data_IF_642818206910
#
_entry.id   IF_642818206910
#
_cell.length_a   1.000
_cell.length_b   1.000
_cell.length_c   1.000
_cell.angle_alpha   90.00
_cell.angle_beta   90.00
_cell.angle_gamma   90.00
#
_symmetry.space_group_name_H-M   'P 1'
#
loop_
_entity.id
_entity.type
_entity.pdbx_description
1 polymer ?
#
# COMPACT_ATOMS: atom_id res chain seq x y z
N UNK A 1 -38.81 -49.36 -0.11
CA UNK A 1 -38.99 -48.86 -1.11
C UNK A 1 -38.61 -47.75 -1.19
N UNK A 2 -37.93 -47.44 -2.59
CA UNK A 2 -37.11 -46.42 -3.14
C UNK A 2 -37.73 -44.64 -2.98
N UNK A 3 -37.06 -44.25 -2.45
CA UNK A 3 -37.66 -42.56 -2.66
C UNK A 3 -37.60 -42.01 -4.15
N UNK A 4 -36.64 -42.83 -4.75
CA UNK A 4 -36.26 -42.28 -6.40
C UNK A 4 -37.64 -42.43 -7.67
N UNK A 5 -37.96 -43.88 -6.96
CA UNK A 5 -39.55 -44.17 -7.80
C UNK A 5 -40.66 -43.10 -8.31
N UNK A 6 -40.45 -42.26 -7.44
CA UNK A 6 -42.13 -41.27 -7.34
C UNK A 6 -41.36 -39.45 -7.45
N UNK A 7 -40.21 -39.68 -8.25
CA UNK A 7 -39.73 -37.95 -8.68
C UNK A 7 -40.57 -37.56 -9.85
N UNK A 8 -41.20 -36.35 -9.86
CA UNK A 8 -42.03 -36.22 -10.86
C UNK A 8 -40.80 -35.03 -11.69
N UNK A 9 -39.93 -35.77 -13.02
CA UNK A 9 -38.68 -34.94 -13.50
C UNK A 9 -39.56 -33.38 -14.24
N UNK A 10 -40.50 -33.67 -14.63
CA UNK A 10 -41.08 -32.43 -15.60
C UNK A 10 -40.77 -31.42 -14.55
N UNK A 11 -41.89 -31.51 -13.32
CA UNK A 11 -42.53 -30.84 -12.26
C UNK A 11 -41.28 -30.27 -11.65
N UNK A 12 -40.03 -30.62 -11.82
CA UNK A 12 -38.98 -30.47 -10.95
C UNK A 12 -38.12 -29.47 -12.14
N UNK A 13 -38.32 -29.92 -13.40
CA UNK A 13 -37.34 -29.18 -14.57
C UNK A 13 -38.18 -27.65 -14.65
N UNK A 14 -39.45 -27.88 -14.40
CA UNK A 14 -40.21 -26.28 -14.83
C UNK A 14 -39.85 -25.84 -14.14
N UNK A 15 -39.73 -26.29 -12.59
CA UNK A 15 -38.91 -25.07 -11.33
C UNK A 15 -37.53 -24.47 -11.32
N UNK A 16 -36.40 -25.32 -12.06
CA UNK A 16 -35.55 -25.29 -12.87
C UNK A 16 -34.97 -24.08 -14.22
N UNK A 17 -35.87 -24.19 -15.12
CA UNK A 17 -36.11 -23.98 -16.28
C UNK A 17 -37.86 -23.36 -16.55
N UNK A 18 -37.84 -21.59 -16.41
CA UNK A 18 -38.91 -20.95 -16.07
C UNK A 18 -39.89 -21.01 -17.59
N UNK A 19 -38.62 -20.91 -18.60
CA UNK A 19 -39.21 -20.68 -19.97
C UNK A 19 -39.33 -22.16 -21.16
N UNK A 20 -39.51 -22.93 -20.64
CA UNK A 20 -39.04 -24.69 -21.21
C UNK A 20 -40.59 -24.82 -21.81
N UNK A 21 -41.08 -25.00 -23.05
CA UNK A 21 -42.45 -25.37 -23.36
C UNK A 21 -42.60 -27.02 -23.08
N UNK A 22 -43.84 -26.95 -22.39
CA UNK A 22 -43.88 -28.96 -22.22
C UNK A 22 -43.33 -29.98 -22.99
N UNK A 23 -43.39 -29.82 -24.59
CA UNK A 23 -42.57 -30.69 -25.17
C UNK A 23 -40.88 -30.86 -24.79
N UNK A 24 -40.38 -29.71 -24.72
CA UNK A 24 -38.93 -29.48 -24.39
C UNK A 24 -38.67 -30.24 -23.42
N UNK A 25 -39.59 -29.48 -21.96
CA UNK A 25 -39.38 -30.34 -20.61
C UNK A 25 -39.50 -32.00 -20.93
N UNK A 26 -40.27 -32.63 -21.60
CA UNK A 26 -40.47 -34.00 -21.90
C UNK A 26 -39.51 -34.50 -22.10
N UNK A 27 -38.63 -34.51 -23.23
CA UNK A 27 -37.45 -34.29 -24.25
C UNK A 27 -36.07 -34.11 -22.97
N UNK A 28 -36.01 -33.06 -22.45
CA UNK A 28 -34.90 -33.36 -21.28
C UNK A 28 -35.23 -34.14 -20.27
N UNK A 29 -36.33 -34.16 -19.40
CA UNK A 29 -36.83 -35.23 -18.71
C UNK A 29 -36.51 -37.05 -19.30
N UNK A 30 -36.76 -37.45 -21.07
CA UNK A 30 -36.46 -38.75 -21.25
C UNK A 30 -34.71 -38.31 -21.53
N UNK A 31 -34.00 -37.77 -21.47
CA UNK A 31 -32.34 -37.48 -21.25
C UNK A 31 -31.75 -37.26 -20.08
N UNK A 32 -32.57 -37.51 -18.70
CA UNK A 32 -31.77 -37.41 -17.64
C UNK A 32 -32.23 -38.92 -16.95
N UNK A 33 -31.08 -38.98 -16.11
CA UNK A 33 -30.78 -40.10 -15.32
C UNK A 33 -31.24 -39.57 -13.69
N UNK A 34 -32.17 -40.03 -12.71
CA UNK A 34 -32.48 -40.20 -11.18
C UNK A 34 -31.25 -40.35 -10.58
N UNK A 35 -29.73 -39.93 -10.09
CA UNK A 35 -29.41 -40.73 -8.74
C UNK A 35 -29.17 -40.06 -7.63
N UNK A 36 -28.44 -40.75 -6.68
CA UNK A 36 -28.76 -40.15 -5.30
C UNK A 36 -27.31 -40.44 -4.55
N UNK A 37 -26.90 -39.56 -4.15
CA UNK A 37 -25.78 -39.53 -3.32
C UNK A 37 -25.73 -39.00 -2.01
N UNK A 38 -24.97 -39.97 -1.26
CA UNK A 38 -24.67 -39.73 0.05
C UNK A 38 -24.29 -38.41 0.77
N UNK A 39 -24.19 -38.13 1.84
CA UNK A 39 -23.73 -36.96 2.47
C UNK A 39 -22.27 -37.21 2.71
N UNK A 40 -21.66 -35.86 2.31
CA UNK A 40 -19.93 -36.04 2.43
C UNK A 40 -19.61 -36.26 0.73
N UNK A 41 -20.31 -36.60 -0.12
CA UNK A 41 -19.74 -37.03 -1.63
C UNK A 41 -19.35 -36.14 -2.36
N UNK A 42 -18.41 -35.76 -2.46
CA UNK A 42 -17.90 -34.34 -4.08
C UNK A 42 -18.31 -34.45 -5.62
N UNK A 43 -19.56 -34.27 -5.71
CA UNK A 43 -20.26 -34.08 -6.89
C UNK A 43 -19.46 -33.90 -7.81
N UNK A 44 -18.35 -32.36 -7.78
CA UNK A 44 -17.60 -31.78 -8.56
C UNK A 44 -16.64 -31.71 -8.10
N UNK A 45 -15.11 -31.82 -8.58
CA UNK A 45 -14.20 -30.80 -7.96
C UNK A 45 -13.39 -30.16 -8.77
N UNK A 46 -12.79 -28.69 -8.26
CA UNK A 46 -12.29 -27.72 -8.67
C UNK A 46 -11.21 -27.84 -9.93
N UNK A 47 -11.06 -27.75 -11.10
CA UNK A 47 -9.91 -28.40 -12.34
C UNK A 47 -9.94 -29.26 -12.70
N UNK A 48 -11.05 -29.99 -12.21
CA UNK A 48 -11.20 -31.58 -13.22
C UNK A 48 -11.83 -31.29 -13.48
N UNK A 49 -11.90 -31.97 -14.93
CA UNK A 49 -12.77 -32.15 -16.19
C UNK A 49 -13.64 -33.01 -16.36
N UNK A 50 -14.71 -32.56 -16.14
CA UNK A 50 -16.17 -33.35 -15.79
C UNK A 50 -17.70 -33.18 -16.91
N UNK A 51 -17.64 -34.30 -17.47
CA UNK A 51 -18.85 -33.89 -18.74
C UNK A 51 -20.36 -34.15 -18.23
N UNK A 52 -20.65 -33.81 -17.55
CA UNK A 52 -22.20 -34.15 -16.32
C UNK A 52 -22.71 -33.03 -15.81
N UNK A 53 -24.08 -32.63 -16.39
CA UNK A 53 -24.79 -31.55 -15.87
C UNK A 53 -25.64 -31.90 -15.30
N UNK A 54 -26.18 -31.13 -13.87
CA UNK A 54 -27.41 -31.74 -13.15
C UNK A 54 -27.87 -30.68 -12.60
N UNK A 55 -29.33 -31.49 -12.17
CA UNK A 55 -30.36 -30.33 -11.62
C UNK A 55 -30.59 -31.09 -10.03
N UNK A 56 -30.40 -30.08 -9.01
CA UNK A 56 -30.68 -30.63 -7.89
C UNK A 56 -32.32 -31.44 -7.60
N UNK A 57 -32.57 -32.35 -7.14
CA UNK A 57 -33.91 -32.82 -6.92
C UNK A 57 -34.12 -32.72 -5.35
N UNK A 58 -33.60 -33.19 -4.35
CA UNK A 58 -33.76 -32.77 -3.05
C UNK A 58 -32.52 -32.89 -2.50
N UNK A 59 -32.27 -32.66 -1.46
CA UNK A 59 -31.02 -32.32 -0.61
C UNK A 59 -30.27 -30.85 -0.62
N UNK A 60 -29.46 -30.79 -0.09
CA UNK A 60 -28.66 -29.33 -0.47
C UNK A 60 -26.86 -29.88 -0.59
N UNK A 61 -26.28 -29.24 -1.35
CA UNK A 61 -24.57 -29.37 -1.33
C UNK A 61 -24.24 -27.84 -1.50
N UNK A 62 -23.05 -27.83 -0.71
CA UNK A 62 -22.10 -26.37 -0.49
C UNK A 62 -21.10 -26.54 -2.01
N UNK A 63 -21.28 -25.25 -2.57
CA UNK A 63 -19.93 -25.06 -3.55
C UNK A 63 -19.00 -24.08 -3.08
N UNK A 64 -17.82 -24.41 -3.30
CA UNK A 64 -17.02 -23.87 -2.31
C UNK A 64 -15.83 -24.23 -3.81
N UNK A 65 -14.45 -22.66 -3.49
CA UNK A 65 -13.35 -22.79 -3.91
C UNK A 65 -11.99 -22.67 -3.07
N UNK A 66 -11.00 -23.56 -3.62
CA UNK A 66 -9.67 -23.33 -3.29
C UNK A 66 -9.18 -21.72 -3.12
N UNK A 67 -9.23 -20.72 -2.31
CA UNK A 67 -8.96 -19.17 -2.63
C UNK A 67 -6.74 -19.33 -2.22
N UNK A 68 -6.24 -20.20 -1.31
CA UNK A 68 -4.86 -20.36 -1.16
C UNK A 68 -4.38 -21.11 -0.19
N UNK A 69 -3.10 -21.25 -0.23
CA UNK A 69 -2.80 -22.33 0.79
C UNK A 69 -3.06 -22.01 2.65
N UNK A 70 -3.29 -20.44 2.69
CA UNK A 70 -3.63 -20.12 4.43
C UNK A 70 -4.69 -19.75 4.26
N UNK A 71 -5.46 -19.55 3.29
CA UNK A 71 -7.08 -19.36 3.89
C UNK A 71 -8.06 -20.57 3.14
N UNK A 72 -7.39 -21.60 2.94
CA UNK A 72 -7.85 -23.17 2.13
C UNK A 72 -9.12 -22.93 1.49
N UNK A 73 -10.20 -23.35 1.89
CA UNK A 73 -11.60 -23.86 0.89
C UNK A 73 -12.54 -22.59 1.82
N UNK A 74 -13.03 -21.71 0.31
CA UNK A 74 -13.93 -20.82 1.02
C UNK A 74 -15.36 -20.99 0.49
N UNK A 75 -16.25 -21.26 1.10
CA UNK A 75 -17.83 -21.48 0.60
C UNK A 75 -18.17 -20.50 -0.04
N UNK A 76 -18.64 -20.52 -1.22
CA UNK A 76 -18.97 -19.19 -2.03
C UNK A 76 -20.68 -19.66 -2.24
N UNK A 77 -21.63 -20.36 -2.04
CA UNK A 77 -23.21 -20.79 -1.65
C UNK A 77 -23.41 -22.35 -1.39
N UNK A 78 -24.84 -22.33 -0.99
CA UNK A 78 -25.05 -23.68 -0.45
C UNK A 78 -26.59 -23.67 -1.80
N UNK A 79 -26.54 -24.82 -2.43
CA UNK A 79 -27.31 -25.11 -3.65
C UNK A 79 -28.95 -26.25 -2.94
N UNK A 80 -29.55 -26.31 -3.89
CA UNK A 80 -30.87 -27.09 -3.12
C UNK A 80 -32.00 -26.74 -3.98
N UNK A 81 -32.89 -27.62 -3.87
CA UNK A 81 -34.05 -28.22 -5.16
C UNK A 81 -33.86 -26.47 -6.00
N UNK A 82 -33.96 -27.22 -7.53
CA UNK A 82 -33.96 -26.77 -8.74
C UNK A 82 -32.72 -25.65 -8.96
N UNK A 83 -31.52 -25.87 -8.43
CA UNK A 83 -29.99 -25.37 -8.47
C UNK A 83 -30.21 -26.43 -9.98
N UNK A 84 -29.19 -25.17 -10.32
CA UNK A 84 -28.56 -25.82 -11.88
C UNK A 84 -27.02 -26.28 -11.11
N UNK A 85 -25.80 -27.52 -11.85
CA UNK A 85 -24.87 -27.16 -11.38
C UNK A 85 -24.10 -27.86 -12.51
N UNK A 86 -22.58 -27.04 -13.01
CA UNK A 86 -21.91 -27.99 -13.69
C UNK A 86 -22.04 -27.59 -15.32
N UNK A 87 -23.48 -26.55 -15.65
CA UNK A 87 -23.60 -26.16 -16.59
C UNK A 87 -22.29 -25.09 -17.21
N UNK A 88 -21.22 -24.52 -16.34
CA UNK A 88 -20.26 -23.12 -16.95
C UNK A 88 -19.45 -24.42 -17.84
N UNK A 89 -19.23 -24.74 -17.17
CA UNK A 89 -17.78 -25.86 -17.12
C UNK A 89 -18.33 -26.54 -18.53
N UNK A 90 -19.37 -27.23 -18.90
CA UNK A 90 -19.79 -27.80 -20.56
C UNK A 90 -20.09 -26.69 -21.57
N UNK A 91 -20.42 -25.74 -20.87
CA UNK A 91 -20.30 -24.58 -21.99
C UNK A 91 -19.44 -23.73 -22.72
N UNK A 92 -18.69 -23.29 -21.48
CA UNK A 92 -17.13 -23.22 -22.06
C UNK A 92 -16.25 -23.89 -22.09
N UNK A 93 -16.29 -25.46 -22.17
CA UNK A 93 -15.38 -26.42 -22.48
C UNK A 93 -14.54 -25.93 -21.61
N UNK A 94 -14.67 -26.04 -20.07
CA UNK A 94 -13.51 -25.83 -19.23
C UNK A 94 -13.58 -26.31 -18.20
N UNK A 95 -12.38 -26.95 -17.14
CA UNK A 95 -12.41 -27.79 -15.89
C UNK A 95 -13.52 -27.12 -15.10
N UNK A 96 -13.69 -27.68 -13.96
CA UNK A 96 -14.73 -26.81 -12.95
C UNK A 96 -14.36 -25.96 -12.45
N UNK A 97 -15.49 -25.00 -12.09
CA UNK A 97 -14.58 -23.51 -11.74
C UNK A 97 -14.77 -23.96 -10.33
N UNK A 98 -15.60 -24.75 -9.36
CA UNK A 98 -15.58 -24.82 -7.89
C UNK A 98 -15.40 -26.47 -7.52
N UNK A 99 -15.54 -26.64 -6.39
CA UNK A 99 -15.82 -28.13 -5.84
C UNK A 99 -17.35 -28.07 -5.25
N UNK A 100 -18.38 -28.89 -5.69
CA UNK A 100 -19.47 -28.85 -4.99
C UNK A 100 -19.17 -30.35 -4.41
N UNK A 101 -19.78 -30.52 -2.55
CA UNK A 101 -19.94 -31.36 -1.87
C UNK A 101 -21.42 -30.93 -1.21
N UNK A 102 -21.96 -32.54 -1.04
CA UNK A 102 -23.40 -32.47 -0.36
C UNK A 102 -23.29 -32.50 1.22
N UNK A 103 -24.05 -32.31 1.63
CA UNK A 103 -24.46 -31.82 3.02
C UNK A 103 -25.03 -32.62 3.69
N UNK A 104 -26.18 -33.01 2.91
CA UNK A 104 -27.39 -34.16 3.43
C UNK A 104 -27.43 -35.01 1.78
N UNK A 105 -28.11 -36.26 2.68
CA UNK A 105 -28.55 -36.91 1.26
C UNK A 105 -28.82 -35.86 -0.29
N UNK A 106 -28.35 -36.14 -1.28
CA UNK A 106 -28.54 -35.55 -2.39
C UNK A 106 -29.08 -36.23 -3.44
N UNK A 107 -30.55 -36.12 -3.98
CA UNK A 107 -30.86 -36.39 -5.70
C UNK A 107 -30.90 -35.79 -6.47
N UNK A 108 -30.32 -35.87 -7.10
CA UNK A 108 -29.97 -35.03 -8.65
C UNK A 108 -30.47 -35.70 -9.88
N UNK A 109 -31.08 -34.84 -11.06
CA UNK A 109 -31.09 -35.09 -12.53
C UNK A 109 -29.98 -35.17 -13.17
N UNK A 110 -29.25 -36.15 -13.60
CA UNK A 110 -27.91 -35.77 -14.40
C UNK A 110 -27.86 -36.10 -16.20
N UNK A 111 -27.51 -35.26 -16.83
CA UNK A 111 -27.33 -35.57 -17.95
C UNK A 111 -26.30 -35.30 -18.95
N UNK A 112 -25.58 -36.28 -19.67
CA UNK A 112 -24.36 -36.25 -20.11
C UNK A 112 -24.38 -34.77 -21.27
N UNK A 113 -22.63 -34.54 -21.45
CA UNK A 113 -22.43 -33.40 -22.11
C UNK A 113 -23.22 -33.16 -23.74
N UNK A 114 -23.07 -34.19 -24.27
CA UNK A 114 -23.82 -34.78 -25.23
C UNK A 114 -25.37 -34.40 -25.55
N UNK A 115 -25.94 -35.27 -24.99
CA UNK A 115 -27.14 -34.59 -24.11
C UNK A 115 -27.63 -33.25 -24.18
N UNK A 116 -26.78 -32.54 -23.24
CA UNK A 116 -26.65 -31.23 -22.93
C UNK A 116 -27.01 -29.95 -23.79
N UNK A 117 -25.43 -30.53 -24.54
CA UNK A 117 -25.26 -29.68 -25.90
C UNK A 117 -26.27 -29.82 -26.62
N UNK A 118 -27.01 -31.05 -27.52
CA UNK A 118 -28.27 -31.20 -28.33
C UNK A 118 -29.33 -30.23 -27.60
N UNK A 119 -29.56 -30.28 -26.29
CA UNK A 119 -31.04 -29.62 -25.98
C UNK A 119 -30.53 -28.18 -26.04
N UNK A 120 -29.36 -27.74 -25.99
CA UNK A 120 -28.78 -26.15 -25.93
C UNK A 120 -28.80 -25.69 -27.26
N UNK A 121 -28.41 -26.62 -28.12
CA UNK A 121 -29.03 -26.24 -29.41
C UNK A 121 -30.16 -26.15 -30.22
N UNK A 122 -31.09 -27.03 -29.57
CA UNK A 122 -32.32 -27.02 -30.21
C UNK A 122 -33.68 -26.07 -29.33
N UNK A 123 -33.70 -25.57 -28.12
CA UNK A 123 -34.24 -25.10 -26.89
C UNK A 123 -33.22 -23.42 -26.99
N UNK A 124 -33.59 -22.16 -27.98
CA UNK A 124 -32.73 -21.08 -27.80
C UNK A 124 -33.49 -20.63 -25.92
N UNK A 125 -34.68 -21.24 -25.63
CA UNK A 125 -35.42 -20.69 -24.19
C UNK A 125 -34.32 -21.33 -23.52
N UNK A 126 -33.79 -22.28 -23.02
CA UNK A 126 -33.16 -23.19 -22.31
C UNK A 126 -32.03 -22.35 -22.56
N UNK A 127 -31.14 -21.92 -23.68
CA UNK A 127 -29.71 -21.25 -23.56
C UNK A 127 -30.27 -20.09 -22.89
N UNK A 128 -31.19 -19.29 -22.98
CA UNK A 128 -31.65 -17.92 -22.45
C UNK A 128 -31.63 -17.88 -21.25
N UNK A 129 -32.51 -18.97 -20.50
CA UNK A 129 -32.43 -19.38 -18.79
C UNK A 129 -31.11 -19.51 -18.16
N UNK A 130 -30.42 -20.18 -18.93
CA UNK A 130 -28.77 -20.47 -18.21
C UNK A 130 -28.37 -19.01 -17.89
N UNK A 131 -27.99 -18.16 -19.28
CA UNK A 131 -27.89 -16.91 -19.36
C UNK A 131 -27.81 -16.73 -18.39
N UNK A 132 -29.26 -16.40 -17.90
CA UNK A 132 -29.75 -15.88 -16.99
C UNK A 132 -29.23 -15.92 -15.61
N UNK A 133 -29.69 -17.04 -15.23
CA UNK A 133 -29.13 -18.13 -14.05
C UNK A 133 -27.86 -17.51 -13.83
N UNK A 134 -26.52 -17.76 -14.74
CA UNK A 134 -25.41 -17.21 -14.49
C UNK A 134 -25.30 -15.88 -14.52
N UNK A 135 -25.54 -14.75 -15.31
CA UNK A 135 -25.49 -13.74 -15.18
C UNK A 135 -25.78 -13.16 -13.56
N UNK A 136 -27.13 -13.85 -13.03
CA UNK A 136 -27.83 -13.60 -11.72
C UNK A 136 -26.65 -14.37 -10.80
N UNK A 137 -25.94 -15.10 -10.79
CA UNK A 137 -24.70 -15.83 -10.60
C UNK A 137 -23.83 -14.72 -9.96
N UNK A 138 -23.41 -14.53 -11.31
CA UNK A 138 -21.69 -13.64 -11.34
C UNK A 138 -22.60 -12.31 -10.45
N UNK A 139 -23.47 -11.35 -11.01
CA UNK A 139 -23.70 -10.11 -10.51
C UNK A 139 -23.83 -10.38 -8.91
N UNK A 140 -24.93 -11.40 -7.47
CA UNK A 140 -24.52 -11.80 -6.67
C UNK A 140 -22.70 -12.13 -5.99
N UNK A 141 -22.11 -13.08 -6.64
CA UNK A 141 -20.99 -12.74 -6.56
C UNK A 141 -20.02 -11.31 -6.35
N UNK A 142 -20.11 -10.82 -7.66
CA UNK A 142 -19.34 -9.25 -7.77
C UNK A 142 -19.84 -8.20 -6.13
N UNK A 143 -21.02 -8.41 -6.13
CA UNK A 143 -21.54 -7.70 -4.85
C UNK A 143 -21.18 -8.14 -3.88
N UNK A 144 -20.65 -9.49 -3.57
CA UNK A 144 -19.93 -9.80 -2.38
C UNK A 144 -18.81 -9.71 -2.19
N UNK A 145 -17.72 -9.78 -3.09
CA UNK A 145 -16.85 -9.36 -3.60
C UNK A 145 -16.43 -8.06 -2.75
N UNK A 146 -17.14 -6.91 -3.53
CA UNK A 146 -17.43 -5.64 -3.89
C UNK A 146 -17.64 -5.30 -1.55
N UNK A 147 -18.53 -5.66 -1.07
CA UNK A 147 -18.61 -5.73 0.19
C UNK A 147 -17.36 -6.35 1.01
N UNK A 148 -17.06 -6.88 0.56
CA UNK A 148 -15.62 -7.75 0.78
C UNK A 148 -14.46 -6.73 1.35
N UNK A 149 -14.54 -6.52 -0.19
CA UNK A 149 -13.12 -5.33 -0.49
C UNK A 149 -13.46 -4.24 0.75
N UNK A 150 -15.16 -3.30 0.15
CA UNK A 150 -15.10 -2.56 0.77
C UNK A 150 -14.84 -2.50 2.52
N UNK A 151 -15.09 -4.11 3.23
CA UNK A 151 -15.25 -4.36 4.67
C UNK A 151 -13.42 -4.16 5.31
N UNK A 152 -12.70 -4.88 4.27
CA UNK A 152 -11.42 -4.65 4.43
C UNK A 152 -10.82 -3.52 4.49
N UNK A 153 -11.24 -2.71 3.27
CA UNK A 153 -10.27 -0.87 3.36
C UNK A 153 -10.95 -0.40 4.24
N UNK A 154 -11.86 -0.45 5.41
CA UNK A 154 -12.31 0.21 6.10
C UNK A 154 -11.63 -0.23 7.21
N UNK A 155 -11.61 -1.29 7.21
CA UNK A 155 -10.74 -1.86 8.34
C UNK A 155 -9.08 -1.36 8.41
N UNK A 156 -8.64 -1.61 7.83
CA UNK A 156 -7.39 -0.80 6.84
C UNK A 156 -7.12 0.56 7.12
N UNK A 157 -8.37 1.31 7.18
CA UNK A 157 -8.45 2.93 7.24
C UNK A 157 -8.80 3.33 8.60
N UNK A 158 -9.49 1.76 9.54
CA UNK A 158 -9.31 2.54 10.99
C UNK A 158 -8.02 1.99 11.70
N UNK A 159 -7.08 1.27 11.00
CA UNK A 159 -5.34 0.55 11.48
C UNK A 159 -4.95 2.20 11.24
N UNK A 160 -4.96 2.28 10.26
CA UNK A 160 -4.42 3.93 9.94
C UNK A 160 -4.31 4.36 10.76
N UNK A 161 -5.46 5.00 11.27
CA UNK A 161 -6.19 6.33 12.04
C UNK A 161 -5.51 6.06 13.46
N UNK A 162 -6.02 4.65 14.09
CA UNK A 162 -5.29 3.99 15.32
C UNK A 162 -3.57 4.43 15.37
N UNK A 163 -2.88 3.95 14.25
CA UNK A 163 -1.77 4.12 14.20
C UNK A 163 -0.85 5.70 14.17
N UNK A 164 -1.74 6.03 13.51
CA UNK A 164 -1.32 7.88 13.62
C UNK A 164 -1.90 8.53 15.37
N UNK A 165 -2.97 7.80 15.54
CA UNK A 165 -3.22 8.72 17.12
C UNK A 165 -2.05 7.88 18.00
N UNK A 166 -1.94 7.02 18.15
CA UNK A 166 -0.83 5.96 19.06
C UNK A 166 0.23 7.04 18.87
N UNK A 167 0.84 7.21 17.52
CA UNK A 167 1.89 8.12 17.55
C UNK A 167 1.70 9.83 18.23
N UNK A 168 1.00 10.45 17.97
CA UNK A 168 0.66 11.93 18.48
C UNK A 168 0.27 11.75 20.24
N UNK A 169 -0.16 10.83 20.83
CA UNK A 169 0.09 10.54 21.81
C UNK A 169 1.07 10.23 22.19
N UNK A 170 1.69 9.04 22.12
CA UNK A 170 3.34 8.87 22.45
C UNK A 170 4.10 9.83 22.26
N UNK A 171 3.98 10.79 21.39
CA UNK A 171 5.12 12.12 21.19
C UNK A 171 4.50 12.51 21.89
N UNK A 172 3.43 13.37 22.29
CA UNK A 172 2.66 13.98 23.25
C UNK A 172 4.03 13.50 24.91
N UNK A 173 2.86 12.46 25.24
CA UNK A 173 3.71 11.92 26.18
C UNK A 173 5.21 11.60 26.74
N UNK A 174 6.33 11.85 25.47
CA UNK A 174 7.61 11.80 25.89
C UNK A 174 8.57 12.89 25.63
N UNK A 175 7.84 14.10 24.89
CA UNK A 175 8.12 15.56 24.88
C UNK A 175 7.95 15.89 26.63
N UNK A 176 7.09 16.16 27.31
CA UNK A 176 6.89 16.40 28.67
C UNK A 176 8.10 15.83 29.34
N UNK A 177 8.55 14.77 29.81
CA UNK A 177 9.80 14.59 30.43
C UNK A 177 10.96 14.73 29.93
N UNK A 178 11.48 14.78 28.47
CA UNK A 178 12.52 15.12 28.03
C UNK A 178 12.65 16.66 27.75
N UNK A 179 11.42 17.57 27.80
CA UNK A 179 11.60 18.69 28.26
C UNK A 179 12.37 18.92 29.48
N UNK A 180 12.02 18.08 30.86
CA UNK A 180 12.11 18.24 32.31
C UNK A 180 13.74 17.89 32.31
N UNK A 181 14.03 16.72 31.22
CA UNK A 181 15.71 16.39 31.20
C UNK A 181 15.96 17.28 31.02
N UNK A 182 15.76 17.84 29.66
CA UNK A 182 16.99 18.84 29.22
C UNK A 182 17.12 19.97 29.92
N UNK A 183 15.77 20.56 30.80
CA UNK A 183 16.17 21.60 31.85
C UNK A 183 16.85 21.27 32.79
N UNK A 184 16.73 20.53 33.59
CA UNK A 184 17.84 19.66 34.62
C UNK A 184 19.21 19.77 34.07
N UNK A 185 19.76 19.29 32.89
CA UNK A 185 21.02 19.14 32.24
C UNK A 185 21.52 20.77 31.96
N UNK A 186 20.80 21.41 31.56
CA UNK A 186 20.90 22.73 31.24
C UNK A 186 20.96 23.46 32.44
N UNK A 187 20.46 23.43 33.53
CA UNK A 187 20.31 23.97 35.12
C UNK A 187 21.86 23.29 35.64
N UNK A 188 22.38 22.18 35.32
CA UNK A 188 23.49 21.07 35.69
C UNK A 188 25.04 21.72 34.78
N UNK A 189 24.86 22.02 33.58
CA UNK A 189 25.81 23.11 32.77
C UNK A 189 25.53 24.21 32.90
N UNK A 190 24.98 25.00 33.64
CA UNK A 190 25.52 25.91 33.92
C UNK A 190 26.04 26.44 35.42
N UNK A 191 26.66 25.15 36.43
CA UNK A 191 26.47 24.83 37.71
C UNK A 191 28.04 25.50 37.26
N UNK A 192 29.02 26.32 38.19
CA UNK A 192 30.52 26.43 38.30
C UNK A 192 31.27 24.99 38.67
N UNK A 193 30.47 24.12 39.23
CA UNK A 193 31.21 22.67 39.77
C UNK A 193 31.71 21.96 38.49
N UNK A 194 30.45 21.94 37.76
CA UNK A 194 30.86 21.06 36.25
C UNK A 194 31.58 22.10 35.33
N UNK A 195 31.26 23.08 35.62
CA UNK A 195 31.93 24.14 34.26
C UNK A 195 33.52 23.68 34.61
N UNK A 196 34.36 23.60 35.89
CA UNK A 196 35.47 23.34 36.43
C UNK A 196 35.92 21.65 36.36
N UNK A 197 34.96 20.60 35.93
CA UNK A 197 35.22 19.28 35.90
C UNK A 197 34.80 19.17 34.85
N UNK A 198 36.29 18.86 33.76
CA UNK A 198 35.95 18.49 32.65
C UNK A 198 35.06 17.05 32.54
N UNK A 199 35.38 16.17 32.99
CA UNK A 199 34.41 14.81 33.01
C UNK A 199 33.29 15.14 33.57
N UNK A 200 32.63 15.49 34.46
CA UNK A 200 31.20 15.90 34.40
C UNK A 200 30.66 17.05 33.49
N UNK A 201 31.30 18.02 32.82
CA UNK A 201 30.94 18.85 31.57
C UNK A 201 30.35 17.73 30.57
N UNK A 202 31.61 16.54 30.43
CA UNK A 202 31.47 15.79 29.06
C UNK A 202 30.58 14.92 29.49
N UNK A 203 29.87 14.22 30.43
CA UNK A 203 28.78 13.89 30.90
C UNK A 203 27.31 14.82 30.62
N UNK A 204 27.31 16.29 31.12
CA UNK A 204 26.60 16.75 30.68
C UNK A 204 26.07 17.28 29.62
N UNK A 205 26.72 17.20 28.68
CA UNK A 205 27.07 17.42 27.08
C UNK A 205 26.31 16.10 26.71
N UNK A 206 26.64 15.18 26.84
CA UNK A 206 26.33 13.74 26.40
C UNK A 206 24.74 13.56 26.65
N UNK A 207 24.41 14.06 27.90
CA UNK A 207 22.91 14.02 28.39
C UNK A 207 22.05 15.06 27.84
N UNK A 208 22.67 16.28 27.34
CA UNK A 208 22.04 17.54 26.44
C UNK A 208 21.49 17.03 24.77
N UNK A 209 22.92 16.86 24.37
CA UNK A 209 22.97 15.94 22.95
C UNK A 209 22.07 14.68 22.63
N UNK A 210 21.79 13.42 24.03
CA UNK A 210 21.36 12.73 23.90
C UNK A 210 20.24 12.97 23.83
N UNK A 211 19.50 13.94 25.11
CA UNK A 211 17.93 14.67 24.91
C UNK A 211 17.42 15.40 23.54
N UNK A 212 18.32 16.34 22.70
CA UNK A 212 18.27 17.04 21.60
C UNK A 212 17.83 15.87 20.44
N UNK A 213 18.39 14.72 20.90
CA UNK A 213 18.48 13.84 19.64
C UNK A 213 17.05 13.31 19.80
N UNK A 214 16.54 12.89 20.96
CA UNK A 214 14.86 12.27 21.05
C UNK A 214 14.27 13.10 20.92
N UNK A 215 14.21 14.54 21.35
CA UNK A 215 13.30 15.38 20.56
C UNK A 215 13.05 15.75 18.79
N UNK A 216 14.32 15.65 18.34
CA UNK A 216 14.49 15.87 16.99
C UNK A 216 13.74 14.63 16.56
N UNK A 217 13.51 13.09 17.02
CA UNK A 217 13.27 12.16 16.42
C UNK A 217 11.83 11.97 17.02
N UNK A 218 10.88 12.25 18.04
CA UNK A 218 9.80 12.79 18.25
C UNK A 218 9.09 13.76 17.45
N UNK A 219 9.75 14.74 17.39
CA UNK A 219 9.29 15.94 16.26
C UNK A 219 9.18 15.34 14.50
N UNK A 220 10.23 14.81 14.46
CA UNK A 220 10.14 14.58 12.59
C UNK A 220 8.85 13.06 12.59
N UNK A 221 8.62 12.52 13.81
CA UNK A 221 7.83 11.20 13.87
C UNK A 221 5.93 11.68 13.52
N UNK A 222 6.19 12.76 14.43
CA UNK A 222 4.95 14.07 14.24
C UNK A 222 4.77 14.84 13.26
N UNK A 223 5.75 15.06 12.95
CA UNK A 223 5.65 15.90 11.61
C UNK A 223 5.47 14.49 10.08
N UNK A 224 6.01 13.45 10.61
CA UNK A 224 5.16 12.15 9.46
C UNK A 224 3.51 11.75 9.76
N UNK A 225 3.30 12.07 10.37
CA UNK A 225 1.88 11.64 11.13
C UNK A 225 1.24 12.65 10.58
N UNK A 226 1.63 13.93 10.56
CA UNK A 226 0.63 15.04 10.13
C UNK A 226 0.78 15.30 8.49
N UNK A 227 1.88 15.20 7.72
CA UNK A 227 1.96 14.93 6.50
C UNK A 227 1.15 13.22 5.64
N UNK A 228 1.15 13.22 6.21
CA UNK A 228 0.71 11.14 5.92
C UNK A 228 -1.41 11.64 6.37
N UNK A 229 -1.32 12.12 7.10
CA UNK A 229 -3.26 12.46 7.33
C UNK A 229 -3.65 12.89 6.22
N UNK A 230 -4.79 12.38 5.81
CA UNK A 230 -5.62 12.56 4.42
C UNK A 230 -6.42 14.33 4.88
N UNK A 231 -6.16 14.61 6.07
CA UNK A 231 -6.82 16.02 6.15
C UNK A 231 -5.81 16.59 6.47
N UNK A 232 -4.51 16.71 5.82
CA UNK A 232 -3.71 17.73 5.57
C UNK A 232 -4.13 19.11 4.85
N UNK A 233 -4.17 20.06 5.63
CA UNK A 233 -4.58 21.14 5.68
C UNK A 233 -3.41 22.32 4.94
N UNK A 234 -3.01 22.45 3.87
CA UNK A 234 -2.00 23.52 3.69
C UNK A 234 -2.43 25.01 3.72
N UNK A 235 -1.32 25.22 4.44
CA UNK A 235 -1.17 26.84 4.30
C UNK A 235 -0.72 27.54 2.91
N UNK A 236 -1.34 27.54 1.73
CA UNK A 236 -0.95 27.81 0.53
C UNK A 236 -1.09 29.68 0.59
N UNK A 237 0.49 29.81 0.50
CA UNK A 237 0.70 31.43 0.05
C UNK A 237 2.10 31.40 -1.18
N UNK A 238 2.27 32.25 -1.75
CA UNK A 238 3.27 33.03 -2.59
C UNK A 238 4.59 32.84 -1.61
N UNK A 239 5.64 31.86 -2.64
CA UNK A 239 6.84 31.48 -1.57
C UNK A 239 8.12 32.01 -2.59
N UNK A 240 8.51 32.88 -1.86
CA UNK A 240 10.06 33.49 -1.94
C UNK A 240 10.82 32.32 -2.32
N UNK A 241 11.00 31.55 -2.78
CA UNK A 241 11.99 30.15 -2.70
C UNK A 241 13.54 30.64 -2.37
N UNK A 242 14.36 31.77 -3.30
CA UNK A 242 15.36 32.07 -2.83
C UNK A 242 15.61 32.71 -0.99
N UNK A 243 14.79 32.96 -0.76
CA UNK A 243 14.72 33.47 0.89
C UNK A 243 14.61 31.94 2.04
N UNK A 244 13.60 30.91 1.12
CA UNK A 244 13.42 29.95 2.07
C UNK A 244 15.33 29.02 2.31
N UNK A 245 15.91 29.28 0.86
CA UNK A 245 16.62 28.19 0.90
C UNK A 245 18.14 29.03 1.62
N UNK A 246 18.02 30.49 1.26
CA UNK A 246 19.12 30.92 2.51
C UNK A 246 18.91 31.11 3.61
N UNK A 247 17.28 30.74 4.05
CA UNK A 247 17.06 30.49 5.79
C UNK A 247 17.69 29.23 6.00
N UNK A 248 17.65 28.15 5.07
CA UNK A 248 18.01 26.81 5.60
C UNK A 248 19.99 26.69 5.24
N UNK A 249 20.46 27.52 4.28
CA UNK A 249 22.35 27.52 4.49
C UNK A 249 22.46 27.98 5.69
N UNK A 250 21.70 29.06 5.85
CA UNK A 250 22.39 30.26 7.30
C UNK A 250 22.26 29.28 8.49
N UNK A 251 21.02 28.51 8.69
CA UNK A 251 20.56 27.56 9.71
C UNK A 251 21.48 26.15 9.83
N UNK A 252 22.05 26.03 8.77
CA UNK A 252 23.34 24.73 8.50
C UNK A 252 24.41 25.38 8.47
N UNK A 253 24.92 26.36 8.30
CA UNK A 253 26.05 27.07 7.97
C UNK A 253 27.20 26.57 9.33
N UNK A 254 26.87 26.57 10.72
CA UNK A 254 28.24 26.16 11.36
C UNK A 254 27.75 24.62 11.35
N UNK A 255 27.02 23.89 11.42
CA UNK A 255 27.34 22.58 10.78
C UNK A 255 28.27 22.21 9.91
N UNK A 256 28.18 22.80 8.81
CA UNK A 256 29.03 22.53 7.10
C UNK A 256 30.29 22.89 7.16
N UNK A 257 30.52 24.43 8.51
CA UNK A 257 31.86 24.55 8.54
C UNK A 257 32.47 24.00 9.82
N UNK A 258 32.12 23.42 10.29
CA UNK A 258 32.70 22.27 11.87
C UNK A 258 33.56 21.56 10.41
N UNK A 259 32.27 20.94 9.76
CA UNK A 259 33.44 19.78 8.65
C UNK A 259 34.07 20.32 7.31
N UNK A 260 34.11 21.62 7.23
CA UNK A 260 34.91 22.33 5.63
C UNK A 260 33.84 21.84 4.92
N UNK A 261 32.42 21.72 4.71
CA UNK A 261 32.11 21.74 3.52
C UNK A 261 31.19 23.13 2.80
N UNK A 262 31.41 23.08 1.90
CA UNK A 262 31.20 24.47 1.07
C UNK A 262 29.94 24.32 0.93
N UNK A 263 28.81 25.39 1.35
CA UNK A 263 27.53 25.24 0.93
C UNK A 263 27.33 26.49 -0.28
N UNK A 264 26.83 25.93 -1.52
CA UNK A 264 26.03 27.21 -2.30
C UNK A 264 24.91 26.90 -2.83
N UNK A 265 24.29 28.02 -2.72
CA UNK A 265 23.37 28.72 -3.77
C UNK A 265 22.87 29.41 -4.79
N UNK A 266 22.82 28.26 -5.98
CA UNK A 266 22.66 28.90 -7.74
C UNK A 266 21.67 29.53 -7.64
N UNK A 267 20.91 30.46 -7.76
CA UNK A 267 19.26 31.02 -8.07
C UNK A 267 19.85 30.69 -9.84
N UNK A 268 18.81 30.67 -10.28
CA UNK A 268 18.33 31.29 -11.84
C UNK A 268 17.37 32.20 -11.41
N UNK A 269 17.77 32.76 -12.83
CA UNK A 269 17.23 34.36 -13.12
C UNK A 269 15.71 34.37 -13.08
N UNK A 270 14.96 33.44 -13.87
CA UNK A 270 13.65 33.34 -14.84
C UNK A 270 12.66 32.10 -13.53
N UNK A 271 13.06 31.83 -12.23
CA UNK A 271 12.66 31.07 -11.55
C UNK A 271 10.91 31.41 -11.14
N UNK A 272 9.80 30.58 -11.56
CA UNK A 272 8.48 31.09 -11.57
C UNK A 272 7.90 31.55 -10.13
N UNK A 273 7.10 31.85 -9.78
CA UNK A 273 6.55 31.66 -8.49
C UNK A 273 5.45 30.84 -8.31
N UNK A 274 6.08 30.01 -7.01
CA UNK A 274 5.03 28.50 -6.88
C UNK A 274 4.15 29.52 -5.53
N UNK A 275 3.15 28.66 -5.34
CA UNK A 275 2.30 28.75 -4.00
C UNK A 275 2.22 27.23 -3.48
N UNK A 276 2.21 27.62 -2.01
CA UNK A 276 2.48 26.22 -1.25
C UNK A 276 2.76 26.43 0.51
N UNK A 277 2.79 25.72 1.01
CA UNK A 277 3.10 26.34 2.38
C UNK A 277 4.61 26.19 2.69
N UNK A 278 4.60 27.42 3.19
CA UNK A 278 6.60 27.43 3.35
C UNK A 278 7.10 26.87 4.44
N UNK A 279 6.72 26.53 5.88
CA UNK A 279 6.62 25.69 6.54
C UNK A 279 7.22 24.24 6.20
N UNK A 280 6.00 23.87 5.38
CA UNK A 280 6.61 22.61 5.22
C UNK A 280 7.68 22.55 4.15
N UNK A 281 7.51 23.52 2.72
CA UNK A 281 8.68 23.62 1.93
C UNK A 281 10.13 23.69 2.29
N UNK A 282 10.28 24.57 3.72
CA UNK A 282 11.11 24.61 4.42
C UNK A 282 12.14 23.67 5.11
N UNK A 283 10.91 22.61 5.67
CA UNK A 283 11.34 21.44 6.27
C UNK A 283 11.87 20.43 5.25
N UNK A 284 11.17 20.34 3.95
CA UNK A 284 11.67 19.30 2.79
C UNK A 284 13.26 20.11 2.70
N UNK A 285 13.44 21.29 2.35
CA UNK A 285 14.50 21.94 1.58
C UNK A 285 15.82 21.35 3.42
N UNK A 286 15.30 21.92 4.06
CA UNK A 286 16.20 21.29 5.13
C UNK A 286 16.42 19.59 5.47
N UNK A 287 15.62 18.93 5.21
CA UNK A 287 16.35 17.26 5.32
C UNK A 287 17.00 16.67 4.02
N UNK A 288 16.82 17.76 2.68
CA UNK A 288 17.61 17.47 1.68
C UNK A 288 18.35 17.71 2.17
N UNK A 289 19.19 18.90 2.66
CA UNK A 289 20.22 19.27 3.03
C UNK A 289 21.45 18.85 3.75
N UNK A 290 20.41 18.39 4.95
CA UNK A 290 20.95 17.98 5.92
C UNK A 290 21.91 16.31 5.96
N UNK A 291 20.71 15.92 4.60
CA UNK A 291 21.70 14.39 4.28
C UNK A 291 22.24 14.77 2.86
N UNK A 292 22.56 15.87 2.65
CA UNK A 292 23.58 16.03 1.30
C UNK A 292 24.84 16.18 2.43
N UNK A 293 25.21 16.88 3.44
CA UNK A 293 25.72 17.12 4.55
C UNK A 293 26.20 15.87 5.06
N UNK A 294 25.18 15.13 5.40
CA UNK A 294 25.83 13.77 6.07
C UNK A 294 26.51 13.03 5.57
N UNK A 295 25.94 12.67 3.97
CA UNK A 295 26.70 11.66 3.13
C UNK A 295 28.17 12.71 2.28
N UNK A 296 28.44 13.65 2.64
CA UNK A 296 29.85 14.33 2.25
C UNK A 296 30.25 14.49 2.54
N UNK A 297 31.54 13.62 2.57
CA UNK A 297 32.96 13.69 3.73
C UNK A 297 33.37 15.25 3.63
N UNK A 298 34.41 15.07 4.91
CA UNK A 298 34.77 16.70 5.12
C UNK A 298 35.99 17.52 4.39
N UNK A 299 35.42 18.74 3.81
CA UNK A 299 36.32 19.42 2.81
C UNK A 299 35.44 19.19 1.34
N UNK A 300 34.10 18.41 1.29
CA UNK A 300 33.33 18.41 0.32
C UNK A 300 32.36 19.51 -0.20
N UNK A 301 31.32 19.16 -1.00
CA UNK A 301 30.55 20.25 -1.40
C UNK A 301 28.93 20.07 -1.42
N UNK A 302 28.00 21.09 -1.07
CA UNK A 302 26.66 20.79 -1.79
C UNK A 302 26.21 22.44 -1.77
N UNK A 303 25.45 21.75 -3.23
CA UNK A 303 24.89 22.91 -3.81
C UNK A 303 23.42 23.05 -4.08
N UNK A 304 22.87 23.63 -3.91
CA UNK A 304 21.02 24.08 -3.61
C UNK A 304 21.13 24.87 -5.08
N UNK A 305 20.39 24.16 -6.05
CA UNK A 305 19.78 24.82 -7.29
C UNK A 305 18.60 24.74 -7.54
N UNK A 306 18.08 26.09 -8.41
CA UNK A 306 16.26 26.28 -8.61
C UNK A 306 16.49 26.55 -10.17
N UNK A 307 15.48 25.34 -11.15
CA UNK A 307 15.31 25.97 -12.27
C UNK A 307 13.61 25.88 -12.73
N UNK A 308 13.36 26.49 -13.52
CA UNK A 308 12.22 26.37 -14.30
C UNK A 308 12.30 24.82 -14.86
N UNK A 309 11.29 24.20 -14.64
CA UNK A 309 11.07 23.09 -14.79
C UNK A 309 9.49 22.99 -15.45
N UNK A 310 9.14 21.82 -16.42
CA UNK A 310 7.63 21.26 -16.32
C UNK A 310 8.13 19.88 -15.85
N UNK A 311 7.08 19.78 -15.41
CA UNK A 311 6.20 18.26 -14.66
C UNK A 311 5.84 17.34 -15.63
N UNK A 312 5.37 16.01 -15.14
CA UNK A 312 4.51 15.34 -15.85
C UNK A 312 2.80 16.06 -16.02
N UNK A 313 2.59 15.56 -16.99
CA UNK A 313 1.15 16.60 -18.19
C UNK A 313 1.53 17.66 -18.00
N UNK A 314 2.95 18.27 -18.33
CA UNK A 314 3.28 19.47 -18.71
C UNK A 314 3.10 20.85 -17.94
N UNK A 315 2.82 20.47 -16.92
CA UNK A 315 2.68 21.24 -15.69
C UNK A 315 3.91 22.33 -15.71
N UNK A 316 3.81 23.58 -15.64
CA UNK A 316 4.95 24.67 -15.09
C UNK A 316 4.97 24.46 -13.79
N UNK A 317 6.62 24.51 -13.54
CA UNK A 317 6.63 24.43 -11.96
C UNK A 317 8.39 24.62 -12.18
N UNK A 318 8.80 24.60 -10.54
CA UNK A 318 10.04 24.74 -10.43
C UNK A 318 10.78 23.47 -9.49
N UNK A 319 11.86 23.28 -10.60
CA UNK A 319 12.44 22.15 -9.83
C UNK A 319 13.96 22.36 -9.02
N UNK A 320 13.74 22.60 -7.63
CA UNK A 320 14.86 22.32 -6.65
C UNK A 320 15.80 20.98 -6.54
N UNK A 321 17.29 21.69 -7.03
CA UNK A 321 18.30 20.15 -6.98
C UNK A 321 19.18 20.56 -5.82
N UNK A 322 19.28 19.85 -4.86
CA UNK A 322 20.11 19.62 -3.69
C UNK A 322 21.40 18.22 -4.40
N UNK A 323 22.75 18.73 -4.48
CA UNK A 323 23.73 17.98 -5.64
C UNK A 323 24.37 18.08 -4.22
N UNK A 324 25.20 16.89 -3.97
CA UNK A 324 26.87 16.60 -2.92
C UNK A 324 27.53 16.03 -3.91
N UNK A 325 28.85 16.30 -3.19
CA UNK A 325 29.98 15.05 -3.95
C UNK A 325 30.39 14.12 -2.52
N UNK A 326 29.11 13.38 -2.32
CA UNK A 326 29.43 12.46 -1.12
C UNK A 326 29.49 11.03 -1.92
N UNK A 327 29.36 9.73 -0.92
CA UNK A 327 29.89 8.31 -1.73
C UNK A 327 28.54 7.96 -2.47
N UNK A 328 27.69 8.80 -2.82
CA UNK A 328 26.52 8.71 -4.20
C UNK A 328 25.58 7.17 -3.45
N UNK A 329 25.00 6.71 -4.29
CA UNK A 329 23.88 5.78 -3.46
C UNK A 329 23.33 4.68 -5.30
N UNK A 330 23.65 3.62 -4.77
CA UNK A 330 23.72 2.70 -5.41
C UNK A 330 21.73 2.40 -6.16
N UNK A 331 21.54 2.23 -7.45
CA UNK A 331 20.02 2.67 -8.04
C UNK A 331 19.00 1.54 -7.63
N UNK A 332 19.25 0.39 -6.86
CA UNK A 332 18.18 -0.18 -6.07
C UNK A 332 17.78 0.36 -4.94
N UNK A 333 18.44 1.33 -4.43
CA UNK A 333 18.09 2.41 -3.42
C UNK A 333 17.50 3.46 -3.43
N UNK A 334 17.18 3.50 -5.03
CA UNK A 334 16.56 5.24 -5.21
C UNK A 334 15.41 5.18 -4.59
N UNK A 335 14.58 4.73 -5.07
CA UNK A 335 12.68 4.81 -4.40
C UNK A 335 12.99 4.62 -3.21
N UNK A 336 13.67 3.56 -2.36
CA UNK A 336 13.81 2.62 -1.37
C UNK A 336 14.06 3.87 -0.34
N UNK A 337 15.05 4.96 -0.63
CA UNK A 337 15.30 6.17 0.12
C UNK A 337 14.34 6.94 0.94
N UNK A 338 13.31 7.02 0.26
CA UNK A 338 12.08 7.94 0.26
C UNK A 338 11.15 7.05 1.03
N UNK A 339 11.54 5.86 1.65
CA UNK A 339 10.58 4.96 2.46
C UNK A 339 10.79 5.11 3.92
N UNK A 340 9.63 5.14 4.45
CA UNK A 340 9.86 5.11 5.78
C UNK A 340 10.76 4.44 7.10
N UNK A 341 11.31 4.90 7.82
CA UNK A 341 12.49 4.29 8.28
C UNK A 341 13.68 3.27 7.70
N UNK A 342 13.63 3.73 6.65
CA UNK A 342 14.32 2.96 5.19
C UNK A 342 15.91 3.64 5.55
N UNK A 343 16.67 2.77 5.24
CA UNK A 343 18.43 3.16 5.58
C UNK A 343 18.96 2.34 4.60
N UNK A 344 19.60 2.80 3.51
CA UNK A 344 20.97 2.15 2.81
C UNK A 344 22.26 1.85 3.41
N UNK A 345 22.63 0.44 3.32
CA UNK A 345 23.53 0.09 4.33
C UNK A 345 23.34 -0.35 5.73
N UNK A 346 23.95 -0.87 6.19
CA UNK A 346 23.85 -1.89 7.76
C UNK A 346 24.19 -0.70 8.49
N UNK A 347 22.74 -1.03 9.50
CA UNK A 347 22.36 0.15 10.60
C UNK A 347 23.26 -0.12 12.02
N UNK A 348 24.38 -0.95 11.57
CA UNK A 348 26.12 -0.74 12.73
C UNK A 348 26.56 0.32 12.99
N UNK A 349 26.75 0.82 12.25
CA UNK A 349 27.94 1.85 11.97
C UNK A 349 27.33 3.79 11.80
N UNK A 350 26.61 3.56 12.78
CA UNK A 350 26.20 5.33 12.88
C UNK A 350 26.76 5.89 14.42
N UNK A 351 27.73 6.61 13.88
CA UNK A 351 27.63 7.94 14.32
C UNK A 351 26.37 8.50 15.41
N UNK A 352 26.86 9.08 16.76
CA UNK A 352 25.69 9.49 17.51
C UNK A 352 25.25 11.35 16.43
N UNK A 353 25.96 11.59 15.79
CA UNK A 353 25.62 12.99 15.11
C UNK A 353 24.62 13.38 14.30
N UNK A 354 23.88 14.35 14.05
CA UNK A 354 22.93 14.38 12.65
C UNK A 354 23.44 15.07 11.40
N UNK A 355 24.16 15.86 12.02
CA UNK A 355 25.51 16.26 10.29
C UNK A 355 27.11 15.18 10.37
N UNK A 356 27.36 14.97 11.20
CA UNK A 356 28.58 14.33 11.19
C UNK A 356 28.32 13.21 10.15
N UNK A 357 29.68 13.09 9.51
CA UNK A 357 29.64 12.28 8.40
C UNK A 357 28.77 10.89 8.39
N UNK A 358 28.09 9.75 7.61
CA UNK A 358 27.29 8.73 7.95
C UNK A 358 26.63 8.69 9.10
N UNK A 359 26.16 10.08 9.73
CA UNK A 359 25.61 9.91 11.20
C UNK A 359 24.48 9.59 11.13
N UNK A 360 23.74 8.74 12.19
CA UNK A 360 22.65 7.93 12.72
C UNK A 360 21.57 9.39 12.58
N UNK A 361 20.24 8.88 11.80
CA UNK A 361 18.82 9.06 11.97
C UNK A 361 17.56 8.23 11.99
N UNK A 362 16.60 8.52 12.29
CA UNK A 362 15.74 7.25 12.04
C UNK A 362 14.40 7.26 10.90
N UNK A 363 15.50 7.39 9.77
CA UNK A 363 15.13 7.11 8.32
C UNK A 363 13.69 7.99 7.70
N UNK A 364 13.59 9.32 8.65
CA UNK A 364 12.09 9.70 8.08
C UNK A 364 11.98 11.00 7.38
N UNK A 365 13.85 11.43 7.50
CA UNK A 365 14.12 12.51 6.30
C UNK A 365 13.13 12.78 5.13
N UNK A 366 13.86 11.99 4.49
CA UNK A 366 13.18 11.81 3.00
C UNK A 366 11.89 11.33 2.81
N UNK A 367 11.48 10.65 3.35
CA UNK A 367 9.61 10.62 3.72
C UNK A 367 9.03 11.55 3.90
N UNK A 368 9.21 12.38 4.48
CA UNK A 368 9.15 13.94 4.62
C UNK A 368 8.79 14.81 3.63
N UNK A 369 10.16 14.72 2.51
CA UNK A 369 10.34 15.46 1.48
C UNK A 369 9.38 14.67 0.46
N UNK A 370 9.42 13.42 0.61
CA UNK A 370 8.12 12.66 -0.54
C UNK A 370 6.38 13.35 0.24
N UNK A 371 6.40 12.98 1.29
CA UNK A 371 5.34 13.81 1.79
C UNK A 371 4.84 15.04 1.43
N UNK A 372 5.96 15.78 1.69
CA UNK A 372 5.34 17.45 1.18
C UNK A 372 5.24 17.67 -0.34
N UNK A 373 6.22 17.16 -1.28
CA UNK A 373 6.10 16.86 -2.26
C UNK A 373 4.69 16.41 -3.00
N UNK A 374 4.07 15.40 -2.34
CA UNK A 374 2.81 14.61 -2.43
C UNK A 374 1.85 16.02 -2.59
N UNK A 375 1.77 16.43 -0.75
CA UNK A 375 0.71 16.88 -0.38
C UNK A 375 0.93 18.49 -1.09
N UNK A 376 1.76 19.22 -1.86
CA UNK A 376 2.12 20.06 -3.00
C UNK A 376 1.47 19.89 -4.51
N UNK A 377 1.42 18.50 -4.76
CA UNK A 377 0.88 17.88 -6.46
C UNK A 377 2.61 17.87 -6.53
N UNK A 378 2.84 17.81 -6.19
CA UNK A 378 4.72 18.13 -7.04
C UNK A 378 5.64 16.24 -6.16
N UNK A 379 7.04 16.26 -7.30
CA UNK A 379 7.50 15.04 -7.48
C UNK A 379 8.83 15.31 -6.40
N UNK A 380 9.30 14.19 -5.89
CA UNK A 380 10.44 13.99 -4.91
C UNK A 380 11.63 12.54 -6.12
N UNK A 381 12.50 12.58 -6.58
CA UNK A 381 13.53 11.62 -7.32
C UNK A 381 15.34 11.63 -6.70
N UNK A 382 15.74 10.71 -6.88
CA UNK A 382 17.40 10.85 -6.40
C UNK A 382 17.99 10.39 -8.06
N UNK A 383 19.08 11.33 -8.28
CA UNK A 383 19.91 10.85 -9.09
C UNK A 383 21.11 11.00 -8.68
N UNK A 384 21.68 9.32 -8.94
CA UNK A 384 23.04 8.40 -8.64
C UNK A 384 23.75 7.85 -9.55
N UNK A 385 25.15 8.42 -10.04
CA UNK A 385 26.23 7.15 -10.56
C UNK A 385 25.93 5.42 -9.79
N UNK A 386 25.98 5.45 -8.46
CA UNK A 386 26.23 4.21 -7.47
C UNK A 386 26.90 4.94 -6.37
N UNK A 387 27.08 3.87 -5.48
CA UNK A 387 27.94 4.11 -4.65
C UNK A 387 28.99 3.76 -4.12
N UNK A 388 29.92 4.30 -4.45
CA UNK A 388 31.92 4.50 -4.12
C UNK A 388 32.41 5.83 -3.30
N UNK A 389 32.22 4.56 -1.78
CA UNK A 389 33.52 5.79 -1.05
C UNK A 389 34.35 6.03 -1.14
N UNK A 390 35.34 5.74 -2.03
CA UNK A 390 36.67 6.34 -2.31
C UNK A 390 36.21 7.38 -4.42
N UNK A 391 35.57 7.78 -4.86
CA UNK A 391 35.37 7.99 -6.25
C UNK A 391 34.79 9.21 -5.93
N UNK A 392 33.92 8.66 -5.16
CA UNK A 392 32.49 9.68 -4.33
C UNK A 392 31.74 10.55 -5.62
N UNK A 393 30.89 9.55 -6.67
CA UNK A 393 30.02 9.78 -7.64
C UNK A 393 29.09 11.28 -6.91
N UNK A 394 28.89 10.67 -6.03
CA UNK A 394 27.52 12.12 -5.47
C UNK A 394 26.54 11.69 -5.84
N UNK A 395 24.95 12.42 -4.97
CA UNK A 395 24.03 12.60 -5.64
C UNK A 395 23.37 13.88 -5.57
N UNK A 396 22.45 13.63 -6.61
CA UNK A 396 21.40 14.82 -6.88
C UNK A 396 20.07 14.68 -5.99
N UNK A 397 19.76 15.27 -5.03
CA UNK A 397 18.17 14.95 -4.63
C UNK A 397 17.30 16.01 -5.56
N UNK A 398 16.21 15.79 -6.12
CA UNK A 398 15.42 16.56 -6.92
C UNK A 398 13.81 16.97 -6.34
N UNK A 399 13.60 17.98 -6.36
CA UNK A 399 12.14 18.37 -5.49
C UNK A 399 11.41 19.20 -6.64
N UNK A 400 10.73 18.65 -7.33
CA UNK A 400 9.57 19.22 -8.23
C UNK A 400 8.46 19.94 -7.67
N UNK A 401 7.90 20.83 -7.71
CA UNK A 401 6.85 21.74 -7.53
C UNK A 401 5.90 22.43 -8.33
N UNK A 402 4.55 22.65 -8.48
CA UNK A 402 3.72 22.92 -9.70
C UNK A 402 4.26 24.46 -9.39
N UNK A 403 3.66 25.62 -10.33
CA UNK A 403 3.58 26.50 -9.97
C UNK A 403 2.05 27.14 -9.31
#
# INVERSE_FOLDING_TARGET
MNKVETLDKIALLKTAFNGLADDELEEMAALTEVRAYPVDFILCREGEYEETFYVIAGGHATISKHISEQEGERVLRTVGRGDLVGEMALIQNAPRSATVRTISELTVLEMDKPHFETMLSRSPRMALDIIRITLDRLRENDQMMIADLQKANKVLRQLDRNKLEFIQVAAHELRTPMTVLKGYANLLSASPDIQTNATLGMVTDGIIKGTDRMHTVVNTMLDITRIDSEDLVLRSSPILLKQLILEVISGLSKAASERTIELIHIPEADTPLIHGDPALIHKALYHLTVNAIKYTPDGGKVTISTHPAQGENEAQGVLISVRDTGIGLDAEHHELVFEKFYQAGHAAIHSSGTTTFKGGGPGLGLAIVRGVARAHRGQTWVESAGCDETKLPGSTFCLWLPE
#
